data_IF_205546123962
#
_entry.id   IF_205546123962
#
_cell.length_a   1.000
_cell.length_b   1.000
_cell.length_c   1.000
_cell.angle_alpha   90.00
_cell.angle_beta   90.00
_cell.angle_gamma   90.00
#
_symmetry.space_group_name_H-M   'P 1'
#
loop_
_entity.id
_entity.type
_entity.pdbx_description
1 polymer ?
#
# COMPACT_ATOMS: atom_id res chain seq x y z
N UNK A 1 8.11 20.55 2.11
CA UNK A 1 8.64 19.40 2.66
C UNK A 1 7.50 18.43 3.63
N UNK A 2 7.47 16.90 3.72
CA UNK A 2 6.13 17.21 5.07
C UNK A 2 6.68 16.93 5.96
N UNK A 3 6.26 17.06 7.29
CA UNK A 3 6.46 16.52 8.39
C UNK A 3 6.08 15.58 8.84
N UNK A 4 6.81 14.52 9.77
CA UNK A 4 6.15 13.14 9.83
C UNK A 4 5.26 13.51 11.31
N UNK A 5 3.94 13.00 11.52
CA UNK A 5 3.26 13.24 13.07
C UNK A 5 4.01 12.88 14.39
N UNK A 6 3.67 13.12 14.85
CA UNK A 6 3.93 13.13 16.40
C UNK A 6 3.20 11.56 16.71
N UNK A 7 3.79 10.14 17.64
CA UNK A 7 3.53 9.36 17.57
C UNK A 7 2.87 9.42 19.55
N UNK A 8 1.64 9.22 19.50
CA UNK A 8 0.78 9.51 20.56
C UNK A 8 0.85 7.88 21.39
N UNK A 9 0.11 7.79 22.56
CA UNK A 9 -0.01 6.77 23.06
C UNK A 9 -1.30 6.96 23.80
N UNK A 10 -2.83 6.07 23.80
CA UNK A 10 -2.07 4.48 23.45
C UNK A 10 -2.26 4.56 21.66
N UNK A 11 -1.62 3.79 20.71
CA UNK A 11 -0.92 3.54 19.79
C UNK A 11 -2.14 3.26 18.68
N UNK A 12 -2.51 3.99 18.05
CA UNK A 12 -3.49 4.24 16.80
C UNK A 12 -2.66 4.64 15.56
N UNK A 13 -2.96 3.56 15.00
CA UNK A 13 -1.95 3.77 12.85
C UNK A 13 -3.19 3.80 12.42
N UNK A 14 -4.06 5.21 12.31
CA UNK A 14 -5.46 5.15 11.58
C UNK A 14 -5.16 6.30 10.66
N UNK A 15 -3.71 6.58 10.70
CA UNK A 15 -3.72 7.97 9.33
C UNK A 15 -2.18 7.42 8.44
N UNK A 16 -2.50 8.13 7.14
CA UNK A 16 -1.09 7.68 6.38
C UNK A 16 0.07 8.62 7.41
N UNK A 17 -0.03 9.37 7.57
CA UNK A 17 1.23 10.18 8.29
C UNK A 17 1.59 9.34 9.32
N UNK A 18 0.92 8.42 10.34
CA UNK A 18 1.34 7.55 11.35
C UNK A 18 1.74 6.30 10.88
N UNK A 19 1.18 5.82 10.09
CA UNK A 19 1.55 4.16 8.98
C UNK A 19 2.86 4.58 8.02
N UNK A 20 3.45 5.82 7.72
CA UNK A 20 4.70 6.32 7.09
C UNK A 20 5.78 6.69 8.68
N UNK A 21 5.24 7.11 9.49
CA UNK A 21 6.11 7.53 10.30
C UNK A 21 6.83 6.41 11.29
N UNK A 22 5.70 5.49 11.54
CA UNK A 22 5.92 4.15 12.23
C UNK A 22 6.77 3.30 10.95
N UNK A 23 7.15 3.55 9.64
CA UNK A 23 7.83 2.40 8.82
C UNK A 23 7.57 1.66 8.35
N UNK A 24 5.96 1.79 8.46
CA UNK A 24 4.86 0.57 7.96
C UNK A 24 4.85 0.60 6.74
N UNK A 25 4.43 -0.27 5.83
CA UNK A 25 4.25 -0.83 4.08
C UNK A 25 2.89 -1.19 4.12
N UNK A 26 2.11 -0.90 3.49
CA UNK A 26 1.01 -1.49 2.64
C UNK A 26 0.92 -1.77 1.33
N UNK A 27 0.21 -3.06 1.37
CA UNK A 27 -0.26 -3.61 -0.28
C UNK A 27 -1.47 -3.67 -0.43
N UNK A 28 -2.29 -2.78 -1.99
CA UNK A 28 -3.17 -2.80 -2.05
C UNK A 28 -3.47 -4.56 -2.71
N UNK A 29 -4.51 -5.32 -2.51
CA UNK A 29 -4.99 -6.53 -3.53
C UNK A 29 -6.18 -6.62 -4.07
N UNK A 30 -6.44 -6.80 -5.20
CA UNK A 30 -7.55 -7.32 -5.76
C UNK A 30 -8.29 -8.49 -5.59
N UNK A 31 -9.56 -8.72 -4.50
CA UNK A 31 -10.16 -9.20 -3.95
C UNK A 31 -11.36 -10.18 -4.85
N UNK A 32 -11.18 -10.23 -6.37
CA UNK A 32 -11.75 -10.87 -7.37
C UNK A 32 -11.32 -12.24 -7.42
N UNK A 33 -11.70 -12.87 -7.52
CA UNK A 33 -11.40 -14.74 -7.87
C UNK A 33 -10.91 -14.50 -8.59
N UNK A 34 -9.88 -15.24 -9.03
CA UNK A 34 -8.87 -15.58 -10.44
C UNK A 34 -8.36 -14.27 -10.51
N UNK A 35 -8.16 -12.75 -10.18
CA UNK A 35 -7.50 -12.05 -10.76
C UNK A 35 -5.92 -11.69 -10.52
N UNK A 36 -6.16 -11.77 -8.95
CA UNK A 36 -4.42 -12.55 -8.24
C UNK A 36 -4.01 -10.63 -8.23
N UNK A 37 -4.19 -9.71 -8.92
CA UNK A 37 -3.48 -8.45 -8.94
C UNK A 37 -3.47 -7.83 -7.59
N UNK A 38 -1.99 -7.77 -7.24
CA UNK A 38 -1.21 -7.24 -5.88
C UNK A 38 -0.78 -5.70 -6.42
N UNK A 39 -0.21 -4.98 -5.56
CA UNK A 39 0.43 -3.71 -5.86
C UNK A 39 0.81 -3.17 -4.31
N UNK A 40 2.00 -2.87 -4.31
CA UNK A 40 2.19 -1.96 -2.83
C UNK A 40 2.14 -0.45 -3.08
N UNK A 41 2.12 0.33 -2.10
CA UNK A 41 1.26 1.35 -1.91
C UNK A 41 2.69 2.62 -1.48
N UNK A 42 3.24 3.36 -2.55
CA UNK A 42 4.00 4.27 -2.07
C UNK A 42 3.15 5.20 -1.36
N UNK A 43 3.13 5.11 0.07
CA UNK A 43 2.24 6.06 0.80
C UNK A 43 3.07 7.62 1.26
N UNK A 44 3.94 7.68 0.75
CA UNK A 44 4.10 9.36 0.70
C UNK A 44 3.47 9.95 -0.77
N UNK A 45 3.48 8.83 -1.87
CA UNK A 45 2.88 9.40 -3.34
C UNK A 45 0.98 9.24 -2.64
N UNK A 46 0.95 8.28 -2.00
CA UNK A 46 -0.82 8.61 -1.67
C UNK A 46 -0.87 9.83 -0.89
N UNK A 47 -0.25 10.09 0.51
CA UNK A 47 -0.56 11.22 1.59
C UNK A 47 -0.20 12.81 0.67
N UNK A 48 0.73 12.99 -0.19
CA UNK A 48 0.13 13.79 -1.33
C UNK A 48 -1.13 13.75 -2.13
N UNK A 49 -1.41 13.20 -2.38
CA UNK A 49 -2.80 12.62 -2.99
C UNK A 49 -3.78 13.15 -2.69
N UNK A 50 -3.59 12.66 -1.21
CA UNK A 50 -5.53 12.81 -0.41
C UNK A 50 -5.25 13.16 1.10
N UNK A 51 -3.88 13.38 1.44
CA UNK A 51 -3.29 13.94 2.72
C UNK A 51 -2.79 12.66 3.65
N UNK A 52 -1.80 13.37 4.12
CA UNK A 52 -1.21 12.61 5.68
C UNK A 52 -2.10 12.58 6.68
N UNK A 53 -3.19 13.19 6.64
CA UNK A 53 -4.38 12.81 7.84
C UNK A 53 -5.46 12.41 7.34
N UNK A 54 -5.41 11.73 6.15
CA UNK A 54 -6.32 11.14 5.67
C UNK A 54 -6.47 9.29 6.77
N UNK A 55 -7.54 9.24 6.82
CA UNK A 55 -7.49 7.72 7.27
C UNK A 55 -6.99 6.58 6.21
N UNK A 56 -6.05 5.72 6.63
CA UNK A 56 -5.17 4.07 6.45
C UNK A 56 -6.22 3.03 6.49
N UNK A 57 -7.27 3.40 7.50
CA UNK A 57 -7.78 2.42 7.07
C UNK A 57 -8.74 1.65 5.97
N UNK A 58 -9.22 0.33 5.39
CA UNK A 58 -9.34 -0.23 4.52
C UNK A 58 -10.85 0.49 4.15
N UNK A 59 -11.75 1.22 4.87
CA UNK A 59 -12.87 1.67 4.63
C UNK A 59 -12.66 3.35 3.98
N UNK A 60 -11.25 3.67 4.63
CA UNK A 60 -11.05 5.16 4.33
C UNK A 60 -10.90 4.96 3.01
N UNK A 61 -9.35 3.91 2.96
CA UNK A 61 -9.16 4.24 1.44
C UNK A 61 -9.68 3.58 0.03
N UNK A 62 -10.66 2.17 0.68
CA UNK A 62 -11.48 1.53 -0.67
C UNK A 62 -12.02 2.81 -2.17
N UNK A 63 -12.55 3.64 -1.73
CA UNK A 63 -12.50 4.82 -2.46
C UNK A 63 -11.62 5.43 -3.80
N UNK A 64 -10.51 5.68 -3.29
CA UNK A 64 -9.44 5.87 -3.70
C UNK A 64 -8.55 4.95 -4.94
N UNK A 65 -8.81 3.48 -4.96
CA UNK A 65 -8.45 2.50 -5.35
C UNK A 65 -9.63 2.08 -6.10
N UNK A 66 -8.79 1.03 -7.11
CA UNK A 66 -9.41 0.23 -8.19
C UNK A 66 -8.54 -0.63 -8.47
N UNK A 67 -9.21 -1.95 -9.33
CA UNK A 67 -7.90 -2.78 -9.83
C UNK A 67 -8.28 -2.38 -11.45
N UNK A 68 -6.82 -2.49 -12.03
CA UNK A 68 -7.06 -1.70 -13.72
C UNK A 68 -7.40 -3.18 -14.37
N UNK A 69 -6.88 -4.49 -14.02
CA UNK A 69 -6.62 -5.20 -14.44
C UNK A 69 -8.70 -5.86 -14.53
N UNK A 70 -9.52 -4.95 -13.79
CA UNK A 70 -11.20 -6.21 -13.45
C UNK A 70 -11.68 -4.88 -14.08
N UNK A 71 -11.18 -3.53 -14.64
CA UNK A 71 -11.58 -2.50 -14.88
C UNK A 71 -11.61 -2.48 -16.69
N UNK A 72 -10.51 -2.80 -16.81
CA UNK A 72 -10.28 -3.71 -18.27
C UNK A 72 -11.14 -4.69 -18.94
N UNK A 73 -11.35 -5.40 -17.84
CA UNK A 73 -12.01 -6.75 -17.67
C UNK A 73 -13.74 -6.81 -17.73
N UNK A 74 -14.21 -5.08 -17.48
CA UNK A 74 -15.78 -4.94 -17.08
C UNK A 74 -16.07 -5.79 -16.32
N UNK A 75 -15.30 -6.60 -15.82
CA UNK A 75 -15.70 -6.48 -13.98
C UNK A 75 -15.71 -5.72 -13.17
N UNK A 76 -16.46 -5.65 -11.73
CA UNK A 76 -16.52 -4.98 -10.12
C UNK A 76 -14.84 -4.66 -10.34
N UNK A 77 -14.38 -3.53 -10.31
CA UNK A 77 -12.87 -2.96 -9.74
C UNK A 77 -12.78 -2.32 -8.48
N UNK A 78 -13.80 -2.65 -7.72
CA UNK A 78 -14.03 -2.22 -6.26
C UNK A 78 -13.93 -3.24 -5.10
N UNK A 79 -13.46 -4.40 -5.50
CA UNK A 79 -13.00 -5.26 -4.86
C UNK A 79 -11.60 -4.81 -4.48
N UNK A 80 -11.09 -4.37 -3.39
CA UNK A 80 -9.95 -4.45 -3.04
C UNK A 80 -9.91 -4.02 -1.29
N UNK A 81 -9.06 -5.05 -1.19
CA UNK A 81 -8.43 -5.19 0.17
C UNK A 81 -6.87 -4.30 0.25
N UNK A 82 -6.69 -4.15 1.53
CA UNK A 82 -5.23 -3.76 2.07
C UNK A 82 -4.92 -4.58 2.81
N UNK A 83 -3.01 -5.01 3.11
CA UNK A 83 -2.30 -5.78 4.09
C UNK A 83 -1.61 -4.69 4.37
N UNK A 84 -1.65 -4.36 5.78
CA UNK A 84 -0.32 -3.58 6.58
C UNK A 84 0.67 -4.39 7.00
N UNK A 85 1.90 -3.90 6.71
CA UNK A 85 2.76 -4.74 6.62
C UNK A 85 3.64 -4.11 7.47
N UNK A 86 4.18 -4.60 8.73
CA UNK A 86 5.34 -4.39 9.54
C UNK A 86 6.39 -3.98 8.63
N UNK A 87 7.46 -3.38 9.12
CA UNK A 87 8.63 -3.16 9.13
C UNK A 87 9.41 -4.37 9.33
N UNK A 88 9.54 -5.52 8.45
CA UNK A 88 10.11 -6.59 8.37
C UNK A 88 11.71 -6.86 7.73
N UNK A 89 12.14 -5.58 7.71
CA UNK A 89 13.51 -5.55 6.88
C UNK A 89 14.10 -3.94 7.59
N UNK A 90 15.41 -4.48 8.27
CA UNK A 90 15.93 -3.81 9.15
C UNK A 90 16.06 -2.30 7.94
N UNK A 91 15.99 -2.61 6.74
CA UNK A 91 16.16 -1.64 5.80
C UNK A 91 15.02 -1.78 4.97
N UNK A 92 14.07 -1.36 5.21
CA UNK A 92 12.95 -0.90 4.25
C UNK A 92 13.42 -0.26 2.69
N UNK A 93 13.77 -1.33 2.01
CA UNK A 93 14.04 -0.70 0.66
C UNK A 93 12.87 -0.02 -0.30
N UNK A 94 13.66 1.39 -1.03
CA UNK A 94 12.92 1.74 -1.04
C UNK A 94 11.52 1.16 -2.56
N UNK A 95 10.44 1.10 -2.98
CA UNK A 95 9.61 -0.13 -3.44
C UNK A 95 10.61 -0.46 -4.66
N UNK A 96 11.42 0.32 -5.37
CA UNK A 96 12.15 0.41 -6.61
C UNK A 96 12.88 -0.94 -6.33
N UNK A 97 13.52 -1.09 -5.58
CA UNK A 97 15.32 -1.83 -5.59
C UNK A 97 14.21 -3.11 -5.05
N UNK A 98 13.07 -3.46 -3.84
CA UNK A 98 12.79 -4.45 -3.93
C UNK A 98 11.64 -5.42 -5.01
N UNK A 99 11.44 -3.69 -5.68
CA UNK A 99 10.95 -4.93 -6.80
C UNK A 99 11.84 -5.06 -7.94
N UNK A 100 12.81 -4.71 -8.38
CA UNK A 100 13.95 -4.78 -9.05
C UNK A 100 14.82 -6.16 -8.66
N UNK A 101 14.63 -6.23 -7.27
CA UNK A 101 14.96 -7.60 -6.80
C UNK A 101 13.87 -8.88 -6.88
N UNK A 102 12.92 -8.56 -6.37
CA UNK A 102 11.61 -9.81 -7.46
C UNK A 102 11.60 -10.38 -8.28
N UNK A 103 12.07 -8.90 -9.21
CA UNK A 103 12.37 -9.16 -10.76
C UNK A 103 13.22 -9.96 -11.56
N UNK A 104 14.05 -9.65 -10.60
CA UNK A 104 15.56 -10.57 -11.06
C UNK A 104 15.48 -11.92 -10.40
N UNK A 105 14.66 -12.45 -9.02
CA UNK A 105 14.62 -13.59 -8.25
C UNK A 105 13.51 -14.53 -9.38
N UNK A 106 12.33 -13.80 -9.94
CA UNK A 106 10.98 -13.88 -10.77
C UNK A 106 11.34 -14.34 -12.32
N UNK A 107 12.51 -13.95 -12.11
CA UNK A 107 13.66 -14.35 -13.78
C UNK A 107 14.52 -15.82 -13.54
N UNK A 108 14.57 -16.36 -12.48
CA UNK A 108 15.49 -17.42 -12.41
C UNK A 108 14.34 -18.96 -12.42
N UNK A 109 13.30 -18.68 -12.19
CA UNK A 109 12.38 -19.81 -12.32
C UNK A 109 11.70 -20.23 -13.69
N UNK A 110 12.47 -19.69 -14.88
CA UNK A 110 12.47 -20.29 -16.25
C UNK A 110 12.99 -20.64 -16.96
#
# INVERSE_FOLDING_TARGET
MFKLPEITYPLSIDTIGKMLALGHEMTANCLNTGCGQSSRINLVALGRRIGFEHGCLAQDLQRHFYCPKCRAAGRDDKRVGFIHLTLSNPHSEWPREREQWRQQIGRRAG
#
